data_IF_395888085423
#
_entry.id   IF_395888085423
#
_cell.length_a   1.000
_cell.length_b   1.000
_cell.length_c   1.000
_cell.angle_alpha   90.00
_cell.angle_beta   90.00
_cell.angle_gamma   90.00
#
_symmetry.space_group_name_H-M   'P 1'
#
loop_
_entity.id
_entity.type
_entity.pdbx_description
1 polymer ?
#
# COMPACT_ATOMS: atom_id res chain seq x y z
N UNK A 1 3.88 -14.43 -0.65
CA UNK A 1 2.55 -13.68 -0.26
C UNK A 1 1.43 -13.89 0.77
N UNK A 2 1.78 -13.16 1.89
CA UNK A 2 0.38 -13.43 2.49
C UNK A 2 -1.46 -12.63 2.04
N UNK A 3 -1.95 -13.32 2.66
CA UNK A 3 -3.55 -12.65 1.99
C UNK A 3 -3.69 -11.21 3.23
N UNK A 4 -4.20 -10.22 2.85
CA UNK A 4 -4.09 -9.00 3.90
C UNK A 4 -5.96 -9.27 4.09
N UNK A 5 -5.79 -9.23 5.75
CA UNK A 5 -7.31 -9.02 6.29
C UNK A 5 -7.16 -7.39 6.78
N UNK A 6 -8.62 -7.11 6.63
CA UNK A 6 -9.05 -5.53 7.15
C UNK A 6 -8.76 -5.37 8.46
N UNK A 7 -8.07 -3.99 9.12
CA UNK A 7 -7.52 -3.91 10.36
C UNK A 7 -8.00 -2.83 10.83
N UNK A 8 -9.28 -2.70 12.00
CA UNK A 8 -9.96 -1.08 12.28
C UNK A 8 -8.94 -0.56 12.75
N UNK A 9 -7.67 -1.09 13.61
CA UNK A 9 -6.71 -0.32 14.04
C UNK A 9 -6.07 0.64 12.93
N UNK A 10 -5.80 -0.35 11.62
CA UNK A 10 -5.27 0.93 10.76
C UNK A 10 -6.01 1.63 10.06
N UNK A 11 -7.14 1.39 9.94
CA UNK A 11 -8.45 2.56 9.49
C UNK A 11 -8.66 3.02 10.11
N UNK A 12 -7.89 3.52 12.05
CA UNK A 12 -8.11 4.55 12.61
C UNK A 12 -6.94 5.15 11.88
N UNK A 13 -5.49 4.69 12.06
CA UNK A 13 -4.74 5.64 11.84
C UNK A 13 -4.50 6.61 10.63
N UNK A 14 -5.35 5.46 9.24
CA UNK A 14 -5.48 5.89 7.93
C UNK A 14 -6.69 7.28 8.19
N UNK A 15 -7.54 6.89 8.78
CA UNK A 15 -8.76 8.35 9.60
C UNK A 15 -8.03 9.26 9.82
N UNK A 16 -7.26 9.70 10.88
CA UNK A 16 -5.99 10.54 11.65
C UNK A 16 -5.26 11.22 9.94
N UNK A 17 -4.73 10.56 9.23
CA UNK A 17 -3.98 11.10 8.44
C UNK A 17 -4.92 12.01 7.30
N UNK A 18 -6.19 11.24 7.07
CA UNK A 18 -7.00 12.11 6.28
C UNK A 18 -8.03 13.31 6.83
N UNK A 19 -8.41 13.21 8.08
CA UNK A 19 -8.96 14.14 9.55
C UNK A 19 -8.54 15.78 9.04
N UNK A 20 -7.44 15.54 8.82
CA UNK A 20 -6.81 16.92 8.84
C UNK A 20 -6.56 17.70 7.36
N UNK A 21 -6.73 16.94 6.19
CA UNK A 21 -6.95 16.76 4.79
C UNK A 21 -5.39 17.30 4.34
N UNK A 22 -4.51 16.85 5.11
CA UNK A 22 -3.22 17.17 4.46
C UNK A 22 -2.89 16.35 3.14
N UNK A 23 -2.10 17.36 2.40
CA UNK A 23 -1.76 16.34 0.84
C UNK A 23 -0.59 16.00 1.56
N UNK A 24 0.50 15.69 2.12
CA UNK A 24 1.45 15.13 2.57
C UNK A 24 1.61 13.80 3.54
N UNK A 25 2.15 12.61 2.94
CA UNK A 25 1.92 11.36 4.36
C UNK A 25 2.10 11.90 5.85
N UNK A 26 1.39 11.66 6.59
CA UNK A 26 2.22 11.75 8.00
C UNK A 26 3.15 10.92 8.35
N UNK A 27 4.61 12.00 9.20
CA UNK A 27 5.59 11.52 9.99
C UNK A 27 5.50 10.33 10.22
N UNK A 28 6.60 9.02 10.56
CA UNK A 28 6.95 7.88 10.98
C UNK A 28 6.20 7.49 12.59
N UNK A 29 6.97 8.55 13.12
CA UNK A 29 5.91 7.97 14.79
C UNK A 29 4.70 8.51 14.37
N UNK A 30 3.81 8.69 13.90
CA UNK A 30 2.53 8.88 13.94
C UNK A 30 1.89 8.19 13.30
N UNK A 31 2.54 6.92 12.47
CA UNK A 31 1.85 5.68 11.94
C UNK A 31 1.42 4.54 12.70
N UNK A 32 1.98 4.33 13.89
CA UNK A 32 1.48 2.98 14.64
C UNK A 32 2.25 2.10 14.15
N UNK A 33 3.76 2.42 13.48
CA UNK A 33 3.94 1.21 13.42
C UNK A 33 3.86 0.98 12.08
N UNK A 34 2.90 1.27 10.84
CA UNK A 34 2.32 1.32 9.77
C UNK A 34 3.03 1.83 8.34
N UNK A 35 3.21 1.52 7.41
CA UNK A 35 3.24 2.21 6.10
C UNK A 35 2.19 2.84 5.39
N UNK A 36 2.30 4.11 5.26
CA UNK A 36 1.28 4.63 4.64
C UNK A 36 1.11 4.96 2.93
N UNK A 37 0.54 4.85 2.79
CA UNK A 37 -0.03 5.41 0.84
C UNK A 37 -1.12 6.41 1.15
N UNK A 38 -0.83 7.75 0.39
CA UNK A 38 -1.49 8.93 0.24
C UNK A 38 -1.56 9.11 -0.92
N UNK A 39 -3.38 9.20 -1.28
CA UNK A 39 -3.63 9.61 -2.63
C UNK A 39 -4.65 11.20 -2.60
N UNK A 40 -4.36 12.01 -3.46
CA UNK A 40 -4.75 13.67 -4.29
C UNK A 40 -5.95 13.23 -4.77
N UNK A 41 -7.20 13.12 -4.49
CA UNK A 41 -8.29 12.90 -5.73
C UNK A 41 -8.56 14.53 -6.07
N UNK A 42 -8.36 15.16 -7.53
CA UNK A 42 -9.18 16.45 -7.34
C UNK A 42 -10.55 16.33 -8.02
N UNK A 43 -11.62 15.57 -7.43
CA UNK A 43 -12.62 15.73 -7.99
C UNK A 43 -13.46 15.47 -6.54
N UNK A 44 -14.26 16.47 -6.23
CA UNK A 44 -14.64 16.42 -4.76
C UNK A 44 -16.30 16.08 -4.75
N UNK A 45 -17.04 16.09 -6.19
CA UNK A 45 -18.20 15.46 -6.55
C UNK A 45 -18.78 14.39 -6.89
N UNK A 46 -16.94 13.61 -7.53
CA UNK A 46 -17.01 11.97 -7.11
C UNK A 46 -17.54 11.06 -6.14
N UNK A 47 -18.02 10.27 -6.61
CA UNK A 47 -18.72 9.32 -5.19
C UNK A 47 -17.30 9.16 -4.58
N UNK A 48 -17.41 8.72 -2.67
CA UNK A 48 -16.25 8.88 -2.63
C UNK A 48 -15.11 7.73 -2.51
N UNK A 49 -16.10 6.19 -2.74
CA UNK A 49 -15.89 4.96 -3.06
C UNK A 49 -14.85 5.21 -4.96
N UNK A 50 -14.93 6.46 -5.80
CA UNK A 50 -14.40 6.17 -6.41
C UNK A 50 -13.00 6.79 -6.17
N UNK A 51 -13.22 7.94 -5.47
CA UNK A 51 -11.42 7.98 -4.66
C UNK A 51 -10.77 7.27 -4.45
N UNK A 52 -11.40 6.31 -3.92
CA UNK A 52 -10.49 5.18 -3.14
C UNK A 52 -10.29 4.17 -4.05
N UNK A 53 -11.13 3.94 -5.44
CA UNK A 53 -10.66 2.55 -5.92
C UNK A 53 -9.40 3.34 -7.25
N UNK A 54 -9.68 4.41 -7.22
CA UNK A 54 -9.04 5.12 -8.58
C UNK A 54 -7.59 5.32 -7.53
N UNK A 55 -7.61 5.37 -6.69
CA UNK A 55 -6.13 5.96 -5.28
C UNK A 55 -5.85 4.38 -5.22
N UNK A 56 -6.15 3.68 -4.84
CA UNK A 56 -5.64 2.11 -4.80
C UNK A 56 -5.31 1.50 -6.82
N UNK A 57 -6.18 2.24 -7.41
CA UNK A 57 -5.32 1.44 -9.04
C UNK A 57 -4.31 2.28 -9.72
N UNK A 58 -4.36 3.34 -9.30
CA UNK A 58 -3.27 4.46 -8.95
C UNK A 58 -2.04 4.28 -8.62
N UNK A 59 -2.22 3.84 -7.13
CA UNK A 59 -0.69 2.72 -6.60
C UNK A 59 -0.05 1.60 -7.34
N UNK A 60 -1.04 0.80 -7.79
CA UNK A 60 -1.44 -0.76 -8.31
C UNK A 60 -0.11 -0.68 -9.57
N UNK A 61 -0.83 0.83 -10.01
CA UNK A 61 -0.33 0.63 -11.52
C UNK A 61 1.22 1.37 -12.05
N UNK A 62 1.51 1.85 -10.80
CA UNK A 62 3.05 1.91 -10.81
C UNK A 62 4.23 0.91 -11.30
N UNK A 63 3.79 -0.20 -10.97
CA UNK A 63 4.89 -1.39 -11.42
C UNK A 63 4.25 -1.20 -12.87
N UNK A 64 3.34 -1.31 -14.10
CA UNK A 64 3.28 -1.65 -15.08
C UNK A 64 3.79 -0.54 -15.64
N UNK A 65 3.94 0.76 -14.79
CA UNK A 65 4.45 2.00 -15.93
C UNK A 65 5.82 1.94 -15.77
N UNK A 66 6.30 1.84 -14.54
CA UNK A 66 7.57 2.10 -14.20
C UNK A 66 8.66 0.88 -14.15
N UNK A 67 7.67 0.06 -13.96
CA UNK A 67 8.69 -1.43 -14.26
C UNK A 67 9.57 -1.52 -12.20
N UNK A 68 9.79 -2.89 -12.02
CA UNK A 68 10.89 -3.16 -10.93
C UNK A 68 12.08 -4.29 -11.45
N UNK A 69 12.88 -4.52 -11.02
CA UNK A 69 13.97 -5.10 -11.51
C UNK A 69 13.33 -6.64 -10.84
N UNK A 70 13.81 -7.47 -11.67
CA UNK A 70 13.11 -9.02 -12.09
C UNK A 70 12.93 -10.03 -11.07
N UNK A 71 14.07 -9.53 -9.92
CA UNK A 71 14.42 -10.54 -8.71
C UNK A 71 13.27 -9.71 -7.21
N UNK A 72 12.79 -8.58 -7.46
CA UNK A 72 12.07 -7.76 -6.45
C UNK A 72 12.93 -7.28 -5.38
N UNK A 73 14.00 -7.02 -5.49
CA UNK A 73 14.84 -6.67 -4.32
C UNK A 73 14.92 -5.19 -4.67
N UNK A 74 14.49 -4.41 -3.27
CA UNK A 74 14.02 -3.06 -2.81
C UNK A 74 15.23 -2.39 -2.23
N UNK A 75 16.23 -1.63 -3.33
CA UNK A 75 17.39 -0.86 -3.24
C UNK A 75 17.03 0.50 -3.08
N UNK A 76 17.76 1.06 -2.09
CA UNK A 76 17.37 2.51 -1.51
C UNK A 76 17.39 3.65 -2.78
N UNK A 77 17.53 3.15 -3.87
CA UNK A 77 17.86 3.96 -5.44
C UNK A 77 16.43 3.81 -5.84
N UNK A 78 15.61 3.42 -5.30
CA UNK A 78 13.76 2.68 -5.46
C UNK A 78 13.81 4.56 -5.00
N UNK A 79 13.73 5.05 -3.91
CA UNK A 79 13.31 5.81 -3.16
C UNK A 79 13.77 7.38 -4.36
N UNK A 80 14.91 7.07 -4.95
CA UNK A 80 15.54 7.99 -5.62
C UNK A 80 15.11 8.17 -7.19
N UNK A 81 13.64 7.38 -7.53
CA UNK A 81 13.35 7.42 -9.16
C UNK A 81 12.59 8.44 -8.99
N UNK A 82 12.23 9.59 -8.30
CA UNK A 82 11.32 10.70 -8.62
C UNK A 82 10.19 10.43 -8.67
N UNK A 83 9.47 11.18 -9.79
CA UNK A 83 8.00 10.72 -10.01
C UNK A 83 7.79 9.30 -10.64
N UNK A 84 8.83 8.79 -11.12
CA UNK A 84 8.76 7.19 -12.00
C UNK A 84 8.84 6.48 -10.99
N UNK A 85 8.42 6.61 -9.49
CA UNK A 85 8.48 5.61 -8.28
C UNK A 85 7.73 4.50 -8.23
N UNK A 86 8.06 3.27 -7.85
CA UNK A 86 7.23 2.18 -7.24
C UNK A 86 6.89 2.07 -5.30
N UNK A 87 7.01 3.09 -5.00
CA UNK A 87 6.88 3.02 -3.58
C UNK A 87 5.55 2.76 -2.90
N UNK A 88 4.56 3.54 -4.00
CA UNK A 88 3.05 3.12 -3.25
C UNK A 88 3.12 1.33 -3.65
N UNK A 89 3.22 1.02 -4.72
CA UNK A 89 2.87 -0.66 -5.39
C UNK A 89 3.94 -1.52 -4.54
N UNK A 90 5.29 -0.98 -4.25
CA UNK A 90 6.05 -1.73 -3.30
C UNK A 90 5.31 -1.60 -1.73
N UNK A 91 4.63 -0.84 -0.95
CA UNK A 91 3.39 -1.01 0.22
C UNK A 91 2.41 -1.72 0.22
N UNK A 92 2.12 -1.85 -1.11
CA UNK A 92 0.78 -2.67 -1.28
C UNK A 92 1.22 -4.43 -1.71
N UNK A 93 2.18 -4.75 -2.45
CA UNK A 93 2.92 -6.09 -3.16
C UNK A 93 3.54 -6.43 -2.15
N UNK A 94 3.86 -5.97 -0.61
CA UNK A 94 4.69 -6.26 0.04
C UNK A 94 4.46 -7.86 1.10
N UNK A 95 5.37 -8.53 0.78
CA UNK A 95 5.54 -10.52 0.63
C UNK A 95 4.33 -10.47 2.38
N UNK A 96 4.90 -9.95 3.31
CA UNK A 96 4.54 -10.11 4.63
C UNK A 96 3.56 -9.09 4.97
N UNK A 97 3.10 -7.98 4.63
CA UNK A 97 1.82 -7.23 4.98
C UNK A 97 0.38 -8.05 5.25
N UNK A 98 0.10 -7.86 6.06
CA UNK A 98 -0.90 -8.91 6.31
C UNK A 98 -2.37 -8.44 7.09
N UNK A 99 -2.30 -6.81 7.03
CA UNK A 99 -3.12 -6.01 7.74
C UNK A 99 -2.83 -4.69 6.89
N UNK A 100 -4.56 -4.11 6.39
CA UNK A 100 -4.57 -2.98 5.67
C UNK A 100 -5.97 -2.25 6.58
N UNK A 101 -6.23 -1.32 6.21
CA UNK A 101 -7.10 -0.06 6.80
C UNK A 101 -6.87 0.76 6.21
N UNK A 102 -7.68 1.69 5.47
CA UNK A 102 -8.31 2.66 4.83
C UNK A 102 -8.99 4.02 5.28
N UNK A 103 -8.65 5.24 4.66
CA UNK A 103 -9.69 6.26 5.25
C UNK A 103 -10.03 7.09 3.80
N UNK A 104 -11.11 7.58 4.02
CA UNK A 104 -10.82 8.83 3.11
C UNK A 104 -11.78 9.82 3.38
N UNK A 105 -11.21 11.28 2.78
CA UNK A 105 -12.20 12.56 3.40
C UNK A 105 -12.41 13.02 2.10
N UNK A 106 -13.87 13.74 2.47
CA UNK A 106 -14.06 14.99 1.46
C UNK A 106 -13.22 16.66 2.25
N UNK A 107 -12.11 17.09 1.47
CA UNK A 107 -11.87 18.21 2.02
C UNK A 107 -12.67 19.29 1.29
N UNK A 108 -13.60 19.31 0.90
CA UNK A 108 -14.32 20.36 0.15
C UNK A 108 -13.43 20.56 -1.59
N UNK A 109 -12.41 21.16 -1.80
CA UNK A 109 -11.94 20.74 -3.36
C UNK A 109 -11.18 19.20 -3.82
N UNK A 110 -10.86 18.80 -2.70
CA UNK A 110 -10.20 16.99 -3.04
C UNK A 110 -11.10 16.17 -2.47
N UNK A 111 -10.79 14.91 -2.72
CA UNK A 111 -10.61 13.83 -1.47
C UNK A 111 -8.88 13.82 -0.99
N UNK A 112 -8.89 13.57 0.52
CA UNK A 112 -7.70 12.78 0.92
C UNK A 112 -8.13 11.38 1.18
N UNK A 113 -7.15 10.22 0.38
CA UNK A 113 -7.60 8.76 0.12
C UNK A 113 -6.41 8.52 0.96
N UNK A 114 -6.19 8.02 2.00
CA UNK A 114 -4.90 6.96 2.83
C UNK A 114 -5.13 5.61 2.87
N UNK A 115 -4.34 4.86 3.09
CA UNK A 115 -4.25 3.41 3.22
C UNK A 115 -3.46 3.38 4.07
N UNK A 116 -3.27 2.03 5.12
CA UNK A 116 -1.84 1.76 6.19
C UNK A 116 -1.88 0.29 6.08
N UNK A 117 -0.41 0.65 5.87
CA UNK A 117 0.02 -1.58 5.90
C UNK A 117 0.80 -2.14 6.85
N UNK A 118 0.35 -2.87 7.51
CA UNK A 118 1.51 -3.53 8.86
C UNK A 118 1.43 -4.91 8.32
N UNK A 119 2.66 -5.25 8.73
CA UNK A 119 3.99 -4.72 9.45
C UNK A 119 4.50 -3.45 7.80
N UNK A 120 3.77 -4.18 6.72
CA UNK A 120 4.19 -2.85 5.88
C UNK A 120 5.23 -3.11 5.36
N UNK A 121 5.69 -2.18 4.18
CA UNK A 121 6.68 -2.95 3.07
C UNK A 121 7.46 -1.45 2.87
N UNK A 122 8.59 -1.35 1.61
CA UNK A 122 9.16 -0.53 1.46
C UNK A 122 10.54 -0.44 2.20
N UNK A 123 11.25 -1.32 2.76
CA UNK A 123 12.51 -1.59 3.30
C UNK A 123 13.53 -1.96 2.23
N UNK A 124 14.69 -1.13 2.88
CA UNK A 124 15.98 -0.82 2.08
C UNK A 124 16.66 -2.54 2.06
N UNK A 125 16.74 -3.02 0.61
CA UNK A 125 17.98 -4.72 0.36
C UNK A 125 16.96 -5.94 1.64
N UNK A 126 15.70 -5.67 1.12
CA UNK A 126 14.44 -6.80 1.49
C UNK A 126 14.06 -6.86 -0.16
N UNK A 127 13.36 -8.29 -0.06
CA UNK A 127 12.16 -7.96 -1.45
C UNK A 127 10.99 -8.03 -0.90
N UNK A 128 10.51 -7.46 -2.51
CA UNK A 128 9.14 -7.01 -1.96
C UNK A 128 8.25 -8.04 -2.04
N UNK A 129 8.98 -9.08 -2.94
CA UNK A 129 8.41 -11.07 -2.35
C UNK A 129 9.34 -11.63 -2.98
N UNK A 130 9.41 -13.27 -2.78
CA UNK A 130 10.76 -13.59 -2.94
C UNK A 130 9.97 -14.27 -4.60
N UNK A 131 10.81 -14.48 -5.24
CA UNK A 131 10.02 -15.02 -6.78
C UNK A 131 10.43 -16.08 -6.49
N UNK A 132 9.34 -16.91 -7.07
CA UNK A 132 9.35 -18.14 -7.01
C UNK A 132 8.09 -18.85 -7.44
N UNK A 133 8.17 -20.57 -7.48
CA UNK A 133 6.05 -21.08 -7.59
C UNK A 133 5.78 -20.66 -6.98
N UNK A 134 4.43 -20.54 -7.85
CA UNK A 134 2.33 -20.08 -6.77
C UNK A 134 2.53 -21.08 -5.78
N UNK A 135 2.57 -20.60 -4.28
CA UNK A 135 2.34 -21.00 -3.22
C UNK A 135 3.80 -22.00 -2.79
N UNK A 136 4.96 -22.17 -3.37
CA UNK A 136 5.99 -22.78 -2.74
C UNK A 136 6.68 -22.16 -0.94
N UNK A 137 6.42 -20.66 -1.26
CA UNK A 137 6.79 -20.81 0.56
C UNK A 137 5.91 -20.34 1.09
N UNK A 138 4.45 -20.80 1.11
CA UNK A 138 3.57 -20.79 2.32
C UNK A 138 3.60 -22.15 3.20
N UNK A 139 3.44 -21.90 4.15
CA UNK A 139 3.07 -23.27 5.13
C UNK A 139 2.17 -24.37 4.84
N UNK A 140 2.81 -25.35 5.31
CA UNK A 140 1.85 -26.68 4.56
C UNK A 140 0.41 -26.78 4.37
N UNK A 141 -0.17 -26.29 3.90
CA UNK A 141 -1.69 -26.46 3.45
C UNK A 141 -2.27 -25.06 3.80
N UNK A 142 -1.58 -24.42 3.65
CA UNK A 142 -2.10 -23.03 4.57
C UNK A 142 -1.93 -21.84 3.06
N UNK A 143 -1.65 -22.43 1.90
CA UNK A 143 -1.89 -21.68 0.25
C UNK A 143 -3.62 -21.61 0.48
N UNK A 144 -4.23 -20.73 -0.25
CA UNK A 144 -5.75 -20.54 -0.51
C UNK A 144 -5.87 -20.45 -2.23
N UNK A 145 -7.37 -20.93 -2.34
CA UNK A 145 -7.76 -21.45 -3.81
C UNK A 145 -7.26 -19.88 -4.44
N UNK A 146 -6.85 -18.75 -3.66
CA UNK A 146 -6.46 -17.55 -4.88
C UNK A 146 -4.99 -16.94 -4.71
N UNK A 147 -4.51 -18.37 -4.30
CA UNK A 147 -2.76 -18.26 -4.42
C UNK A 147 -2.08 -17.37 -3.74
N UNK A 148 -2.60 -17.35 -2.52
CA UNK A 148 -2.18 -16.35 -1.31
C UNK A 148 -2.01 -17.23 -0.21
N UNK A 149 -0.89 -16.92 0.46
CA UNK A 149 -0.81 -17.90 2.00
C UNK A 149 -1.52 -17.19 3.11
N UNK A 150 -2.78 -18.33 3.96
CA UNK A 150 -3.01 -17.53 4.87
C UNK A 150 -2.00 -18.07 6.11
N UNK A 151 -2.84 -17.07 7.10
CA UNK A 151 -2.28 -16.61 8.19
C UNK A 151 -3.18 -16.02 9.62
#
# INVERSE_FOLDING_TARGET
MYRMKYDCNAESYAQQAVNTCRKTELPAYALGGHKQNLFIFNNPHAPQQKAVLYAISSWWSQLARFGMRSNMMFYQSEFHRGASNVLNWAKMAWWNTKRVGCAAKNCGSFYAVSCMYNPGGAIVNQYVYQVGAVCSGCPRGQCDGQALCRW
#
